data_IF_468829207190
#
_entry.id   IF_468829207190
#
_cell.length_a   1.000
_cell.length_b   1.000
_cell.length_c   1.000
_cell.angle_alpha   90.00
_cell.angle_beta   90.00
_cell.angle_gamma   90.00
#
_symmetry.space_group_name_H-M   'P 1'
#
loop_
_entity.id
_entity.type
_entity.pdbx_description
1 polymer ?
#
# COMPACT_ATOMS: atom_id res chain seq x y z
N UNK A 1 7.10 -2.24 -10.03
CA UNK A 1 5.50 -1.74 -9.96
C UNK A 1 5.78 -2.08 -8.17
N UNK A 2 5.38 -0.91 -7.61
CA UNK A 2 5.17 -0.73 -6.27
C UNK A 2 3.95 -1.45 -5.59
N UNK A 3 3.31 -1.72 -4.41
CA UNK A 3 3.28 -2.26 -3.89
C UNK A 3 2.51 -1.42 -2.44
N UNK A 4 1.42 -0.86 -2.25
CA UNK A 4 0.69 -0.39 -1.36
C UNK A 4 0.22 -0.79 -0.22
N UNK A 5 0.03 -1.18 0.86
CA UNK A 5 -0.38 -1.76 1.61
C UNK A 5 -1.29 -0.82 2.90
N UNK A 6 -2.55 -0.92 2.83
CA UNK A 6 -3.17 -0.14 3.70
C UNK A 6 -3.21 -0.46 5.18
N UNK A 7 -2.28 0.04 6.14
CA UNK A 7 -1.59 -0.13 7.14
C UNK A 7 -2.74 -0.54 8.68
N UNK A 8 -4.23 -0.01 8.01
CA UNK A 8 -5.48 -0.34 8.92
C UNK A 8 -6.11 -1.80 8.49
N UNK A 9 -6.50 -1.64 6.99
CA UNK A 9 -7.32 -2.81 6.46
C UNK A 9 -6.20 -4.01 6.01
N UNK A 10 -5.10 -3.91 5.93
CA UNK A 10 -4.60 -5.00 4.71
C UNK A 10 -5.03 -4.81 3.45
N UNK A 11 -5.83 -3.80 2.84
CA UNK A 11 -5.82 -3.42 1.26
C UNK A 11 -4.72 -3.68 0.75
N UNK A 12 -4.32 -3.68 -0.51
CA UNK A 12 -3.33 -3.74 -1.36
C UNK A 12 -3.33 -3.82 -2.55
N UNK A 13 -2.86 -2.07 -3.21
CA UNK A 13 -3.02 -1.80 -4.23
C UNK A 13 -1.77 -1.73 -5.11
N UNK A 14 -1.81 -1.87 -5.99
CA UNK A 14 -0.70 -2.36 -6.94
C UNK A 14 -0.61 -1.05 -8.19
N UNK A 15 0.59 -0.35 -7.98
CA UNK A 15 0.48 0.93 -8.62
C UNK A 15 1.01 1.81 -8.40
N UNK A 16 2.06 2.81 -9.43
CA UNK A 16 3.09 3.54 -8.92
C UNK A 16 3.22 4.87 -7.37
N UNK A 17 1.54 4.98 -7.19
CA UNK A 17 1.34 5.60 -5.90
C UNK A 17 0.06 5.05 -5.03
N UNK A 18 0.10 5.58 -4.14
CA UNK A 18 -1.56 4.88 -3.31
C UNK A 18 -2.42 5.87 -3.61
N UNK A 19 -3.70 5.07 -3.38
CA UNK A 19 -4.67 5.65 -3.68
C UNK A 19 -4.82 6.82 -2.75
N UNK A 20 -5.86 8.19 -2.82
CA UNK A 20 -6.12 8.95 -2.08
C UNK A 20 -6.71 8.46 -0.91
N UNK A 21 -7.65 7.61 -0.81
CA UNK A 21 -8.25 6.79 -0.17
C UNK A 21 -8.56 5.40 -0.14
N UNK A 22 -8.68 4.60 0.96
CA UNK A 22 -8.51 3.17 0.83
C UNK A 22 -9.84 2.88 0.54
N UNK A 23 -9.93 2.24 -0.71
CA UNK A 23 -11.02 1.53 -1.15
C UNK A 23 -12.34 0.92 -0.04
N UNK A 24 -11.29 0.18 0.72
CA UNK A 24 -11.74 -1.39 1.75
C UNK A 24 -12.33 -0.10 3.41
N UNK A 25 -11.71 0.43 3.63
CA UNK A 25 -12.00 1.62 5.01
C UNK A 25 -12.21 2.63 4.91
N UNK A 26 -11.95 3.42 3.74
CA UNK A 26 -12.48 4.96 3.68
C UNK A 26 -11.02 5.98 4.26
N UNK A 27 -10.22 5.39 4.72
CA UNK A 27 -8.52 5.84 5.61
C UNK A 27 -7.48 6.84 4.36
N UNK A 28 -7.42 7.65 4.55
CA UNK A 28 -6.11 8.73 3.79
C UNK A 28 -5.19 7.76 3.36
N UNK A 29 -4.33 8.18 1.98
CA UNK A 29 -3.31 7.86 1.56
C UNK A 29 -2.26 7.71 2.77
N UNK A 30 -1.77 8.94 3.59
CA UNK A 30 -1.04 8.70 4.32
C UNK A 30 -0.95 7.30 5.51
N UNK A 31 -2.06 6.44 5.29
CA UNK A 31 -1.84 5.48 6.22
C UNK A 31 -1.53 3.85 5.02
N UNK A 32 -1.48 4.44 3.64
CA UNK A 32 -0.34 2.95 3.05
C UNK A 32 0.67 3.36 3.20
N UNK A 33 1.64 2.06 3.04
CA UNK A 33 3.10 1.86 2.98
C UNK A 33 3.07 1.41 2.10
N UNK A 34 4.30 1.75 1.38
CA UNK A 34 5.02 0.94 -0.06
C UNK A 34 5.76 -0.04 0.88
N UNK A 35 5.01 -1.77 0.67
CA UNK A 35 5.65 -2.74 0.37
C UNK A 35 7.00 -2.90 -0.78
N UNK A 36 7.92 -1.54 -1.10
CA UNK A 36 8.93 -2.18 -1.53
C UNK A 36 9.56 -3.25 -1.41
N UNK A 37 8.83 -4.28 -2.77
CA UNK A 37 9.33 -5.80 -2.28
C UNK A 37 11.28 -5.82 -2.57
N UNK A 38 11.75 -5.25 -1.38
CA UNK A 38 13.33 -6.02 -1.40
C UNK A 38 13.31 -7.37 -0.90
N UNK A 39 13.82 -8.18 -2.36
CA UNK A 39 13.96 -9.32 -2.30
C UNK A 39 15.72 -9.38 -1.70
N UNK A 40 15.82 -9.63 -0.23
CA UNK A 40 17.06 -9.74 0.67
C UNK A 40 16.79 -11.54 0.46
N UNK A 41 17.33 -11.90 -0.77
CA UNK A 41 18.02 -13.31 -0.92
C UNK A 41 19.01 -13.17 -0.27
N UNK A 42 18.87 -14.09 0.89
CA UNK A 42 19.86 -14.91 1.56
C UNK A 42 19.22 -16.22 2.00
#
# INVERSE_FOLDING_TARGET
MKKWVCTVCGYVHEGEQPPEKCPTCGVPAEKFKEMSGEREWA
#
